data_IF_985748567816
#
_entry.id   IF_985748567816
#
_cell.length_a   1.000
_cell.length_b   1.000
_cell.length_c   1.000
_cell.angle_alpha   90.00
_cell.angle_beta   90.00
_cell.angle_gamma   90.00
#
_symmetry.space_group_name_H-M   'P 1'
#
loop_
_entity.id
_entity.type
_entity.pdbx_description
1 polymer ?
#
# COMPACT_ATOMS: atom_id res chain seq x y z
N UNK A 1 -0.74 7.03 7.84
CA UNK A 1 -0.04 7.74 7.09
C UNK A 1 0.00 9.46 7.05
N UNK A 2 -0.65 10.22 6.96
CA UNK A 2 -0.89 11.21 7.71
C UNK A 2 -0.20 12.45 8.41
N UNK A 3 -0.36 11.33 9.15
CA UNK A 3 0.16 11.77 10.84
C UNK A 3 1.50 11.76 10.54
N UNK A 4 2.43 10.93 9.94
CA UNK A 4 3.77 10.80 9.38
C UNK A 4 4.32 12.06 8.84
N UNK A 5 3.20 12.13 7.42
CA UNK A 5 3.91 13.03 6.32
C UNK A 5 3.80 14.44 7.21
N UNK A 6 2.49 15.06 7.84
CA UNK A 6 2.47 16.02 8.99
C UNK A 6 3.65 16.08 9.92
N UNK A 7 4.17 15.23 10.40
CA UNK A 7 5.44 15.30 10.94
C UNK A 7 6.78 15.57 10.50
N UNK A 8 6.77 14.85 8.84
CA UNK A 8 7.97 15.24 8.49
C UNK A 8 7.29 16.87 7.60
N UNK A 9 6.47 17.42 7.09
CA UNK A 9 6.46 18.69 6.75
C UNK A 9 6.66 19.83 7.62
N UNK A 10 6.52 19.03 9.33
CA UNK A 10 6.87 20.24 10.46
C UNK A 10 8.42 20.47 10.70
N UNK A 11 9.05 18.98 10.26
CA UNK A 11 10.23 19.34 10.58
C UNK A 11 11.43 19.70 9.29
N UNK A 12 10.79 19.74 8.11
CA UNK A 12 11.50 20.13 7.24
C UNK A 12 10.89 21.43 6.36
N UNK A 13 11.57 22.61 6.61
CA UNK A 13 11.14 23.71 5.72
C UNK A 13 10.99 23.91 4.22
N UNK A 14 11.73 22.97 3.57
CA UNK A 14 11.87 22.93 2.06
C UNK A 14 11.10 22.19 1.35
N UNK A 15 10.29 21.06 2.07
CA UNK A 15 9.70 20.42 1.66
C UNK A 15 8.15 20.82 2.09
N UNK A 16 8.35 21.15 3.70
CA UNK A 16 7.03 21.91 3.48
C UNK A 16 6.51 23.40 2.77
N UNK A 17 7.41 23.81 1.92
CA UNK A 17 7.35 25.23 1.57
C UNK A 17 6.37 24.65 -0.13
N UNK A 18 7.07 23.31 -0.44
CA UNK A 18 6.59 22.42 -1.91
C UNK A 18 5.36 22.20 -1.80
N UNK A 19 4.79 21.80 -0.65
CA UNK A 19 3.62 21.10 -0.61
C UNK A 19 3.65 19.57 -0.63
N UNK A 20 2.00 19.11 -1.61
CA UNK A 20 1.97 18.06 -1.24
C UNK A 20 1.11 17.59 -2.80
N UNK A 21 1.75 16.88 -3.37
CA UNK A 21 0.52 15.92 -4.83
C UNK A 21 -0.11 14.91 -4.52
N UNK A 22 -1.43 14.58 -4.29
CA UNK A 22 -1.93 12.84 -3.36
C UNK A 22 -2.53 12.87 -4.48
N UNK A 23 -2.39 11.65 -5.26
CA UNK A 23 -2.45 11.05 -6.23
C UNK A 23 -3.82 10.04 -5.19
N UNK A 24 -5.42 10.45 -5.69
CA UNK A 24 -6.34 9.17 -5.40
C UNK A 24 -6.76 8.48 -6.49
N UNK A 25 -7.53 6.87 -5.87
CA UNK A 25 -8.44 6.40 -6.16
C UNK A 25 -9.27 6.37 -7.09
N UNK A 26 -9.96 5.96 -8.25
CA UNK A 26 -10.96 6.73 -9.22
C UNK A 26 -12.05 6.67 -8.10
N UNK A 27 -12.71 8.19 -8.24
CA UNK A 27 -14.37 7.88 -7.57
C UNK A 27 -15.13 8.50 -8.63
N UNK A 28 -16.36 7.19 -8.36
CA UNK A 28 -17.77 6.94 -8.98
C UNK A 28 -18.19 8.57 -8.32
N UNK A 29 -18.99 9.20 -8.61
CA UNK A 29 -20.09 10.05 -8.63
C UNK A 29 -21.33 9.88 -7.55
N UNK A 30 -21.77 8.35 -7.98
CA UNK A 30 -22.61 7.73 -7.17
C UNK A 30 -21.98 6.66 -5.92
N UNK A 31 -20.66 6.71 -5.65
CA UNK A 31 -20.48 5.92 -4.73
C UNK A 31 -19.92 7.15 -3.74
N UNK A 32 -21.13 6.41 -2.91
CA UNK A 32 -21.02 6.90 -1.36
C UNK A 32 -19.75 6.86 -0.49
N UNK A 33 -19.39 5.27 -0.53
CA UNK A 33 -18.17 5.48 0.18
C UNK A 33 -16.99 5.63 -0.59
N UNK A 34 -16.93 6.00 -2.04
CA UNK A 34 -16.00 6.58 -2.68
C UNK A 34 -15.57 8.13 -2.18
N UNK A 35 -16.21 8.73 -2.43
CA UNK A 35 -16.90 10.18 -1.84
C UNK A 35 -16.54 10.37 -0.45
N UNK A 36 -17.43 9.46 0.57
CA UNK A 36 -16.47 9.70 2.14
C UNK A 36 -14.84 9.07 2.25
N UNK A 37 -14.44 8.48 1.49
CA UNK A 37 -12.94 8.08 1.78
C UNK A 37 -12.04 9.03 0.60
N UNK A 38 -12.85 9.55 -0.17
CA UNK A 38 -12.29 10.97 -0.85
C UNK A 38 -12.09 12.16 0.47
N UNK A 39 -13.45 12.32 0.93
CA UNK A 39 -13.65 13.21 1.81
C UNK A 39 -12.83 13.11 3.37
N UNK A 40 -12.21 11.95 3.46
CA UNK A 40 -11.50 11.48 4.67
C UNK A 40 -10.14 12.19 4.65
N UNK A 41 -9.32 11.56 3.07
CA UNK A 41 -8.33 11.45 2.40
C UNK A 41 -8.13 13.79 2.47
N UNK A 42 -9.02 14.16 2.08
CA UNK A 42 -8.79 15.76 2.25
C UNK A 42 -8.87 16.10 3.15
N UNK A 43 -9.66 15.53 4.61
CA UNK A 43 -9.26 16.23 5.68
C UNK A 43 -8.02 15.91 6.41
N UNK A 44 -7.56 14.46 6.47
CA UNK A 44 -6.67 13.98 7.54
C UNK A 44 -5.19 14.23 6.84
N UNK A 45 -5.43 14.61 4.87
CA UNK A 45 -3.67 15.65 4.72
C UNK A 45 -4.23 16.51 4.57
N UNK A 46 -4.99 17.59 5.25
CA UNK A 46 -4.79 19.10 5.13
C UNK A 46 -5.21 19.61 3.86
N UNK A 47 -5.72 19.04 2.56
CA UNK A 47 -5.70 19.00 1.36
C UNK A 47 -6.51 21.02 1.71
N UNK A 48 -5.92 21.77 0.29
CA UNK A 48 -6.62 22.67 0.34
C UNK A 48 -7.23 23.26 -1.38
N UNK A 49 -6.62 22.11 -2.19
CA UNK A 49 -6.62 22.46 -4.08
C UNK A 49 -7.15 21.20 -4.03
N UNK A 50 -8.77 20.56 -4.72
CA UNK A 50 -9.01 19.65 -5.32
C UNK A 50 -8.96 19.57 -6.62
N UNK A 51 -8.46 19.09 -7.62
CA UNK A 51 -8.35 18.85 -8.95
C UNK A 51 -9.52 17.87 -9.33
N UNK A 52 -10.08 18.18 -10.26
CA UNK A 52 -11.10 16.75 -11.11
C UNK A 52 -11.00 17.03 -12.37
N UNK A 53 -10.57 15.85 -12.63
CA UNK A 53 -10.60 15.49 -14.34
C UNK A 53 -11.61 14.93 -15.15
N UNK A 54 -11.67 15.47 -16.12
CA UNK A 54 -12.75 14.76 -16.87
C UNK A 54 -14.25 14.80 -16.62
N UNK A 55 -14.84 15.12 -15.01
CA UNK A 55 -16.23 14.88 -15.03
C UNK A 55 -16.49 16.15 -14.71
N UNK A 56 -17.05 16.49 -15.12
CA UNK A 56 -18.33 17.86 -15.06
C UNK A 56 -19.45 17.57 -13.69
N UNK A 57 -19.92 16.25 -13.81
CA UNK A 57 -20.72 15.98 -12.59
C UNK A 57 -19.98 15.83 -10.97
N UNK A 58 -19.38 14.67 -11.06
CA UNK A 58 -18.12 14.82 -10.17
C UNK A 58 -17.42 16.18 -9.76
N UNK A 59 -17.38 16.98 -10.03
CA UNK A 59 -17.07 18.48 -10.31
C UNK A 59 -18.37 19.34 -9.28
N UNK A 60 -19.21 18.76 -9.68
CA UNK A 60 -20.34 19.40 -8.94
C UNK A 60 -21.13 19.20 -7.36
N UNK A 61 -20.75 17.50 -7.52
CA UNK A 61 -21.00 16.89 -6.53
C UNK A 61 -20.14 16.86 -5.56
N UNK A 62 -18.76 17.57 -5.71
CA UNK A 62 -17.51 18.48 -4.59
C UNK A 62 -17.72 19.31 -4.35
N UNK A 63 -17.94 20.51 -5.29
CA UNK A 63 -18.52 21.74 -4.78
C UNK A 63 -19.87 22.05 -3.89
N UNK A 64 -20.60 20.70 -4.01
CA UNK A 64 -21.56 20.65 -3.28
C UNK A 64 -21.27 20.29 -1.98
N UNK A 65 -20.74 18.85 -2.01
CA UNK A 65 -19.85 18.48 -0.22
C UNK A 65 -19.50 19.23 0.29
N UNK A 66 -17.99 20.04 -0.61
CA UNK A 66 -17.63 21.07 0.47
C UNK A 66 -17.81 22.69 0.31
N UNK A 67 -18.92 22.92 0.03
CA UNK A 67 -19.72 24.02 0.19
C UNK A 67 -19.55 24.92 1.50
N UNK A 68 -19.53 23.74 2.51
CA UNK A 68 -20.15 24.35 3.96
C UNK A 68 -19.20 23.50 4.53
N UNK A 69 -18.10 22.97 4.08
CA UNK A 69 -16.61 23.22 4.60
C UNK A 69 -15.85 24.12 4.56
N UNK A 70 -14.47 23.76 5.02
CA UNK A 70 -13.53 24.78 5.25
C UNK A 70 -11.90 23.89 5.87
N UNK A 71 -10.99 24.63 4.79
CA UNK A 71 -9.59 24.09 5.11
C UNK A 71 -9.53 24.01 6.83
N UNK A 72 -8.43 23.23 6.97
CA UNK A 72 -7.60 23.99 8.10
C UNK A 72 -7.26 24.88 8.88
N UNK A 73 -7.25 26.06 7.76
CA UNK A 73 -6.79 27.46 8.03
C UNK A 73 -8.17 28.43 7.57
N UNK A 74 -9.67 27.67 8.04
CA UNK A 74 -10.69 28.68 7.70
C UNK A 74 -11.09 28.78 6.40
N UNK A 75 -10.22 28.89 4.93
CA UNK A 75 -10.44 28.99 3.72
C UNK A 75 -11.57 27.82 3.18
N UNK A 76 -11.88 28.87 2.07
CA UNK A 76 -12.67 27.93 1.06
C UNK A 76 -11.92 27.19 0.26
N UNK A 77 -12.32 25.69 -0.06
CA UNK A 77 -11.51 24.73 -1.16
C UNK A 77 -11.69 25.39 -2.30
N UNK A 78 -10.46 25.19 -2.43
CA UNK A 78 -10.14 25.20 -4.08
C UNK A 78 -10.51 24.22 -5.35
N UNK A 79 -11.73 24.17 -5.76
CA UNK A 79 -11.95 23.36 -6.78
C UNK A 79 -12.20 23.35 -7.81
N UNK A 80 -11.06 22.71 -8.99
CA UNK A 80 -10.90 23.51 -10.34
C UNK A 80 -11.73 22.07 -11.26
N UNK A 81 -12.16 21.99 -12.26
CA UNK A 81 -12.42 20.89 -13.06
C UNK A 81 -11.42 21.20 -14.43
N UNK A 82 -10.26 20.12 -14.89
CA UNK A 82 -9.69 20.12 -16.23
C UNK A 82 -10.13 18.96 -16.19
N UNK A 83 -10.33 19.58 -18.07
CA UNK A 83 -9.82 18.40 -19.03
C UNK A 83 -8.79 16.96 -19.11
N UNK A 84 -9.60 16.23 -19.44
CA UNK A 84 -8.66 15.03 -19.90
C UNK A 84 -7.99 15.23 -21.19
N UNK A 85 -6.21 14.61 -20.84
CA UNK A 85 -5.67 14.84 -22.10
C UNK A 85 -5.96 14.03 -22.64
N UNK A 86 -6.07 14.03 -24.66
CA UNK A 86 -7.01 13.58 -25.51
C UNK A 86 -5.63 12.08 -25.71
N UNK A 87 -4.28 12.33 -24.99
CA UNK A 87 -3.33 10.62 -24.99
C UNK A 87 -3.67 9.99 -24.04
N UNK A 88 -4.83 10.27 -22.97
CA UNK A 88 -4.89 9.46 -22.05
C UNK A 88 -5.70 7.96 -22.69
N UNK A 89 -4.59 6.67 -22.62
CA UNK A 89 -5.94 5.64 -22.92
C UNK A 89 -6.25 4.89 -21.39
N UNK A 90 -7.45 4.24 -21.57
CA UNK A 90 -7.91 3.27 -20.61
C UNK A 90 -6.43 1.94 -20.69
N UNK A 91 -6.87 1.41 -19.21
CA UNK A 91 -5.73 0.20 -19.14
C UNK A 91 -6.46 -0.60 -18.43
N UNK A 92 -6.38 -1.63 -19.53
CA UNK A 92 -7.23 -3.34 -19.19
C UNK A 92 -6.47 -3.34 -17.94
N UNK A 93 -7.29 -4.72 -17.49
CA UNK A 93 -7.00 -5.39 -16.28
C UNK A 93 -5.51 -6.62 -16.63
N UNK A 94 -5.28 -6.97 -17.73
CA UNK A 94 -4.45 -7.45 -18.11
C UNK A 94 -2.86 -6.45 -18.15
N UNK A 95 -2.65 -5.31 -18.64
CA UNK A 95 -2.18 -4.31 -18.54
C UNK A 95 -1.64 -4.19 -17.44
N UNK A 96 -2.87 -3.63 -16.22
CA UNK A 96 -2.43 -3.36 -14.80
C UNK A 96 -2.08 -4.42 -14.34
N UNK A 97 -2.21 -5.64 -14.36
CA UNK A 97 -1.51 -7.26 -13.74
C UNK A 97 0.37 -7.07 -14.31
N UNK A 98 0.55 -6.73 -15.42
CA UNK A 98 1.62 -6.17 -15.71
C UNK A 98 2.65 -5.79 -15.61
N UNK A 99 2.03 -4.40 -15.16
CA UNK A 99 2.81 -3.34 -14.41
C UNK A 99 3.08 -3.29 -12.93
N UNK A 100 2.01 -4.07 -12.39
CA UNK A 100 2.15 -4.60 -11.25
C UNK A 100 3.10 -5.93 -11.17
N UNK A 101 3.45 -6.47 -11.72
CA UNK A 101 4.23 -7.63 -11.92
C UNK A 101 5.55 -6.72 -12.01
N UNK A 102 5.53 -6.04 -13.11
CA UNK A 102 7.06 -5.40 -13.31
C UNK A 102 7.73 -4.56 -12.55
N UNK A 103 6.70 -3.49 -11.67
CA UNK A 103 6.87 -2.86 -10.19
C UNK A 103 7.59 -3.90 -9.19
N UNK A 104 7.12 -4.92 -8.91
CA UNK A 104 7.33 -6.15 -7.84
C UNK A 104 9.08 -6.35 -8.52
N UNK A 105 8.83 -7.05 -9.96
CA UNK A 105 10.13 -7.42 -10.26
C UNK A 105 11.38 -6.41 -10.00
N UNK A 106 11.11 -5.22 -10.64
CA UNK A 106 12.14 -3.87 -9.97
C UNK A 106 12.37 -3.43 -8.91
N UNK A 107 11.50 -3.63 -8.00
CA UNK A 107 12.29 -3.87 -6.43
C UNK A 107 12.71 -4.82 -5.83
N UNK A 108 13.30 -5.68 -6.23
CA UNK A 108 13.99 -6.96 -6.31
C UNK A 108 15.31 -6.98 -6.92
N UNK A 109 14.83 -6.69 -8.52
CA UNK A 109 16.05 -6.57 -9.49
C UNK A 109 16.35 -5.53 -9.98
N UNK A 110 16.15 -4.24 -10.03
CA UNK A 110 16.41 -2.67 -10.21
C UNK A 110 15.49 -3.14 -11.98
N UNK A 111 15.77 -1.80 -12.51
CA UNK A 111 15.68 -1.47 -13.61
C UNK A 111 16.90 -1.29 -14.61
N UNK A 112 16.64 -1.33 -16.14
CA UNK A 112 17.47 -1.31 -17.09
C UNK A 112 18.49 0.06 -16.37
N UNK A 113 19.67 -0.31 -16.73
CA UNK A 113 20.92 0.22 -15.94
C UNK A 113 21.34 0.71 -14.66
N UNK A 114 20.19 -0.15 -13.88
CA UNK A 114 20.10 0.08 -11.86
C UNK A 114 20.27 -1.17 -12.09
N UNK A 115 20.59 -2.68 -12.13
CA UNK A 115 20.39 -3.96 -11.77
C UNK A 115 20.93 -3.92 -10.61
N UNK A 116 20.11 -4.99 -9.45
CA UNK A 116 19.86 -5.12 -8.44
C UNK A 116 20.69 -6.75 -8.04
N UNK A 117 20.97 -6.86 -7.11
CA UNK A 117 21.12 -8.63 -6.98
C UNK A 117 20.51 -9.14 -5.38
N UNK A 118 19.48 -9.13 -5.70
CA UNK A 118 18.66 -9.95 -4.51
C UNK A 118 19.39 -11.41 -3.86
N UNK A 119 19.17 -11.27 -2.45
CA UNK A 119 19.95 -12.73 -1.86
C UNK A 119 18.81 -13.59 -1.67
N UNK A 120 19.23 -14.92 -2.05
CA UNK A 120 17.83 -16.07 -2.32
C UNK A 120 18.85 -16.32 -0.70
N UNK A 121 17.49 -17.29 0.33
CA UNK A 121 17.96 -17.75 1.62
C UNK A 121 16.76 -19.10 2.03
N UNK A 122 18.21 -20.06 2.49
CA UNK A 122 16.70 -20.82 3.15
C UNK A 122 17.07 -20.94 4.85
N UNK A 123 15.05 -20.91 4.74
CA UNK A 123 14.68 -20.36 6.58
C UNK A 123 14.09 -21.48 6.94
N UNK A 124 14.09 -21.63 8.36
CA UNK A 124 13.34 -22.57 8.57
C UNK A 124 11.44 -22.31 9.29
N UNK A 125 10.65 -23.28 9.15
CA UNK A 125 9.80 -22.66 9.51
C UNK A 125 9.47 -21.78 10.79
N UNK A 126 10.06 -21.96 11.47
CA UNK A 126 9.81 -21.72 13.30
C UNK A 126 10.67 -20.34 13.40
N UNK A 127 11.27 -20.15 12.51
CA UNK A 127 12.27 -19.21 12.75
C UNK A 127 11.13 -17.79 11.88
N UNK A 128 10.37 -17.74 11.31
CA UNK A 128 9.37 -16.61 10.75
C UNK A 128 8.08 -16.43 10.92
N UNK A 129 7.43 -15.63 11.94
CA UNK A 129 6.52 -15.09 12.45
C UNK A 129 5.51 -14.22 11.24
N UNK A 130 4.46 -15.29 10.23
CA UNK A 130 3.59 -14.61 9.64
C UNK A 130 2.36 -14.41 10.31
N UNK A 131 2.00 -13.06 9.60
CA UNK A 131 -0.02 -12.87 10.26
C UNK A 131 -0.33 -12.44 9.11
N UNK A 132 -1.32 -12.79 9.32
CA UNK A 132 -2.78 -12.44 8.22
C UNK A 132 -3.54 -11.23 8.79
N UNK A 133 -3.67 -10.38 7.71
CA UNK A 133 -4.71 -9.55 8.61
C UNK A 133 -6.11 -9.73 8.31
N UNK A 134 -6.89 -9.82 9.08
CA UNK A 134 -8.69 -10.53 9.30
C UNK A 134 -9.02 -9.44 8.18
N UNK A 135 -10.07 -9.77 7.10
CA UNK A 135 -10.79 -8.99 6.39
C UNK A 135 -11.42 -8.34 7.12
N UNK A 136 -12.01 -7.08 6.68
CA UNK A 136 -12.76 -5.82 6.64
C UNK A 136 -14.07 -6.58 6.40
N UNK A 137 -14.81 -7.33 7.29
CA UNK A 137 -16.37 -7.47 7.16
C UNK A 137 -16.91 -6.35 7.13
N UNK A 138 -17.85 -5.99 6.60
CA UNK A 138 -18.90 -5.16 6.14
C UNK A 138 -20.21 -5.57 7.09
N UNK A 139 -20.36 -6.45 7.67
CA UNK A 139 -21.38 -6.97 8.33
C UNK A 139 -20.75 -7.31 9.74
N UNK A 140 -20.25 -6.45 10.39
CA UNK A 140 -20.11 -6.16 11.70
C UNK A 140 -19.41 -7.39 12.66
N UNK A 141 -19.05 -8.30 12.21
CA UNK A 141 -18.16 -9.34 12.87
C UNK A 141 -16.91 -9.28 12.34
N UNK A 142 -16.33 -7.98 12.88
CA UNK A 142 -14.86 -7.54 12.50
C UNK A 142 -13.83 -8.65 13.37
N UNK A 143 -13.42 -9.86 12.84
CA UNK A 143 -11.97 -10.36 13.45
C UNK A 143 -11.17 -9.67 12.58
N UNK A 144 -11.26 -8.38 12.98
CA UNK A 144 -10.24 -7.22 12.29
C UNK A 144 -8.98 -7.51 13.35
N UNK A 145 -8.80 -8.25 13.58
CA UNK A 145 -7.17 -8.93 14.59
C UNK A 145 -6.12 -9.60 13.74
N UNK A 146 -5.25 -9.45 14.15
CA UNK A 146 -4.25 -10.07 13.63
C UNK A 146 -3.93 -11.60 13.61
N UNK A 147 -4.12 -12.71 12.81
CA UNK A 147 -3.87 -14.04 13.10
C UNK A 147 -2.49 -14.76 12.77
N UNK A 148 -2.21 -14.83 13.32
CA UNK A 148 -0.59 -15.94 12.76
C UNK A 148 -1.20 -17.03 12.27
N UNK A 149 -0.01 -17.14 11.02
CA UNK A 149 -0.48 -18.75 9.75
C UNK A 149 1.08 -18.96 9.76
N UNK A 150 0.45 -20.52 9.61
CA UNK A 150 1.82 -21.52 9.26
C UNK A 150 1.79 -20.96 7.88
N UNK A 151 3.42 -21.52 7.50
CA UNK A 151 3.79 -21.32 6.45
C UNK A 151 2.59 -22.54 5.69
N UNK A 152 2.56 -22.31 4.41
CA UNK A 152 1.33 -23.11 3.75
C UNK A 152 1.92 -23.59 1.89
N UNK A 153 1.57 -24.37 1.23
CA UNK A 153 2.13 -23.94 0.14
C UNK A 153 1.74 -23.32 -0.88
N UNK A 154 0.48 -22.80 -0.54
CA UNK A 154 -0.23 -22.03 -1.48
C UNK A 154 0.70 -20.51 -0.96
N UNK A 155 1.43 -20.35 -0.20
CA UNK A 155 2.29 -18.76 -0.07
C UNK A 155 3.66 -19.11 -1.18
N UNK A 156 3.51 -20.04 -1.58
CA UNK A 156 4.37 -20.13 -2.93
C UNK A 156 4.49 -18.98 -3.86
N UNK A 157 5.31 -18.07 -4.30
CA UNK A 157 5.32 -16.93 -5.21
C UNK A 157 4.78 -15.91 -4.27
N UNK A 158 4.49 -15.85 -3.10
CA UNK A 158 3.57 -14.46 -2.16
C UNK A 158 4.90 -13.72 -1.86
N UNK A 159 4.57 -12.13 -1.80
CA UNK A 159 5.12 -10.94 -1.87
C UNK A 159 4.90 -10.91 0.19
N UNK A 160 5.77 -10.90 0.97
CA UNK A 160 5.61 -10.67 2.03
C UNK A 160 5.99 -9.54 2.71
N UNK A 161 5.21 -8.50 3.32
CA UNK A 161 5.71 -7.00 3.92
C UNK A 161 6.62 -7.16 5.44
N UNK A 162 7.68 -7.03 5.28
CA UNK A 162 8.65 -7.15 6.76
C UNK A 162 8.22 -5.49 7.68
N UNK A 163 7.67 -6.18 8.90
CA UNK A 163 7.38 -4.73 9.26
C UNK A 163 8.32 -4.21 10.74
N UNK A 164 8.45 -2.79 10.75
CA UNK A 164 9.52 -2.53 11.94
C UNK A 164 8.68 -2.62 13.24
N UNK A 165 8.19 -3.87 13.48
CA UNK A 165 7.92 -4.35 14.83
C UNK A 165 8.77 -5.88 15.55
N UNK A 166 8.44 -6.25 16.66
CA UNK A 166 8.58 -7.37 17.38
C UNK A 166 7.23 -8.43 16.86
N UNK A 167 7.88 -10.07 17.33
CA UNK A 167 6.58 -10.85 17.25
C UNK A 167 6.34 -10.95 18.45
N UNK A 168 6.38 -9.79 19.67
CA UNK A 168 5.78 -9.92 20.98
C UNK A 168 4.77 -8.98 21.21
N UNK A 169 5.00 -7.83 20.47
CA UNK A 169 4.14 -6.32 20.38
C UNK A 169 2.98 -7.01 20.49
N UNK A 170 2.15 -6.04 20.99
CA UNK A 170 0.42 -6.58 20.17
C UNK A 170 0.33 -6.44 19.16
N UNK A 171 -1.28 -6.96 18.68
CA UNK A 171 -1.53 -6.93 17.49
C UNK A 171 -2.04 -5.52 16.78
N UNK A 172 -2.30 -4.80 17.65
CA UNK A 172 -2.50 -3.46 17.18
C UNK A 172 -1.37 -2.69 16.55
N UNK A 173 0.23 -3.02 17.81
CA UNK A 173 1.18 -2.20 17.38
C UNK A 173 1.93 -2.97 16.35
N UNK A 174 1.77 -4.31 15.91
CA UNK A 174 1.64 -4.91 14.78
C UNK A 174 0.98 -4.31 13.34
N UNK A 175 0.17 -4.21 13.43
CA UNK A 175 -0.83 -3.78 12.44
C UNK A 175 -0.60 -2.39 12.29
N UNK A 176 0.00 -1.25 13.12
CA UNK A 176 0.12 0.06 12.82
C UNK A 176 1.74 0.41 12.38
N UNK A 177 2.32 -0.60 12.51
CA UNK A 177 3.94 -0.53 12.32
C UNK A 177 4.14 0.26 10.85
N UNK A 178 5.28 0.34 11.26
CA UNK A 178 5.90 0.89 9.42
C UNK A 178 6.27 -0.64 8.68
N UNK A 179 6.02 -0.45 7.67
CA UNK A 179 6.84 -1.38 6.39
C UNK A 179 8.23 -1.27 6.36
N UNK A 180 8.94 -1.88 6.79
CA UNK A 180 10.64 -1.93 6.42
C UNK A 180 10.69 -2.25 5.19
N UNK A 181 10.06 -3.44 4.16
CA UNK A 181 10.39 -3.34 2.72
C UNK A 181 9.49 -4.90 2.96
N UNK A 182 9.79 -5.14 1.61
CA UNK A 182 9.31 -6.70 1.18
C UNK A 182 10.47 -8.33 0.78
N UNK A 183 9.75 -9.10 1.42
CA UNK A 183 10.30 -10.22 0.56
C UNK A 183 9.60 -11.43 0.16
N UNK A 184 9.93 -12.52 -1.05
CA UNK A 184 9.04 -13.10 -1.67
C UNK A 184 9.36 -14.44 -1.90
N UNK A 185 8.34 -15.09 -1.36
CA UNK A 185 8.40 -16.67 -1.10
C UNK A 185 8.57 -17.15 -2.51
N UNK A 186 9.68 -17.98 -2.69
CA UNK A 186 10.00 -18.66 -3.55
C UNK A 186 9.49 -20.17 -4.09
N UNK A 187 9.51 -20.71 -2.82
CA UNK A 187 9.32 -22.18 -2.91
C UNK A 187 9.22 -22.68 -1.23
N UNK A 188 8.49 -23.59 -0.95
CA UNK A 188 8.12 -24.07 0.51
C UNK A 188 8.09 -25.24 -0.07
N UNK A 189 8.82 -26.03 1.15
CA UNK A 189 9.90 -27.40 1.63
C UNK A 189 9.04 -28.06 2.71
N UNK A 190 7.56 -28.26 2.60
CA UNK A 190 6.80 -28.92 4.13
C UNK A 190 7.72 -29.95 4.56
N UNK A 191 8.29 -30.72 3.89
CA UNK A 191 8.73 -32.54 5.13
C UNK A 191 9.84 -31.85 5.14
N UNK A 192 10.68 -30.88 4.88
CA UNK A 192 11.90 -30.43 5.42
C UNK A 192 11.45 -29.09 6.48
N UNK A 193 10.89 -28.43 6.51
CA UNK A 193 10.11 -27.39 7.37
C UNK A 193 10.47 -26.88 6.85
N UNK A 194 11.06 -26.01 5.60
CA UNK A 194 11.92 -25.07 4.92
C UNK A 194 11.45 -24.59 3.83
N UNK A 195 11.83 -22.76 3.97
CA UNK A 195 11.03 -21.77 3.17
C UNK A 195 12.29 -21.28 2.52
N UNK A 196 12.72 -21.32 1.12
CA UNK A 196 13.23 -20.61 0.20
C UNK A 196 12.77 -19.04 -0.14
N UNK A 197 13.05 -17.85 0.61
CA UNK A 197 12.73 -16.85 0.02
C UNK A 197 14.24 -15.79 -0.37
N UNK A 198 13.73 -14.96 -1.07
CA UNK A 198 14.44 -14.01 -2.29
C UNK A 198 13.69 -12.32 -0.92
N UNK A 199 15.34 -12.13 -0.77
CA UNK A 199 15.26 -10.93 0.33
C UNK A 199 15.70 -10.04 -0.70
N UNK A 200 15.79 -8.72 -0.64
CA UNK A 200 16.14 -7.38 -1.52
C UNK A 200 18.04 -6.86 -1.47
N UNK A 201 18.06 -6.91 0.00
CA UNK A 201 19.63 -7.60 0.62
C UNK A 201 19.85 -8.69 1.92
N UNK A 202 20.92 -9.23 1.57
CA UNK A 202 21.24 -9.86 2.34
C UNK A 202 21.51 -9.66 3.71
N UNK A 203 20.80 -10.57 4.48
CA UNK A 203 20.93 -11.15 5.44
C UNK A 203 19.48 -11.34 6.32
N UNK A 204 19.64 -11.95 7.86
CA UNK A 204 18.85 -12.54 8.50
C UNK A 204 17.72 -11.65 8.45
N UNK A 205 16.46 -12.27 8.18
CA UNK A 205 15.23 -11.31 8.58
C UNK A 205 14.90 -10.94 9.93
N UNK A 206 15.27 -11.73 11.20
CA UNK A 206 15.57 -11.63 12.36
C UNK A 206 14.17 -12.03 12.62
N UNK A 207 13.68 -11.52 14.35
CA UNK A 207 12.51 -11.67 15.20
C UNK A 207 11.72 -10.60 14.65
N UNK A 208 11.29 -10.66 13.13
CA UNK A 208 10.29 -9.33 12.38
C UNK A 208 9.13 -10.22 12.47
N UNK A 209 8.01 -9.54 12.62
CA UNK A 209 6.42 -9.65 11.95
C UNK A 209 6.14 -10.07 10.19
N UNK A 210 6.20 -11.49 9.45
CA UNK A 210 5.38 -11.05 8.37
C UNK A 210 4.34 -10.25 7.62
N UNK A 211 3.33 -9.76 7.51
CA UNK A 211 2.53 -9.66 7.02
C UNK A 211 2.80 -10.15 5.71
N UNK A 212 1.26 -11.15 5.14
CA UNK A 212 0.13 -11.46 4.53
C UNK A 212 -1.15 -10.24 4.26
N UNK A 213 -0.75 -10.13 2.76
CA UNK A 213 -1.78 -9.24 2.31
C UNK A 213 -2.56 -9.91 1.00
N UNK A 214 -3.13 -9.41 0.60
CA UNK A 214 -3.87 -9.02 -0.85
C UNK A 214 -2.71 -8.37 -2.01
N UNK A 215 -2.06 -7.30 -0.86
CA UNK A 215 -0.88 -6.79 -1.64
C UNK A 215 0.24 -6.48 -1.35
N UNK A 216 1.15 -6.53 -1.98
CA UNK A 216 1.62 -6.79 -3.19
C UNK A 216 0.98 -8.00 -3.23
N UNK A 217 0.53 -8.21 -4.83
CA UNK A 217 -0.59 -8.92 -5.67
C UNK A 217 0.10 -10.46 -5.05
N UNK A 218 -1.08 -11.71 -4.88
CA UNK A 218 -0.23 -12.98 -4.37
C UNK A 218 0.02 -13.71 -5.97
N UNK A 219 0.56 -14.50 -6.02
CA UNK A 219 1.31 -15.56 -7.24
C UNK A 219 2.13 -14.68 -8.31
N UNK A 220 2.93 -13.87 -8.02
CA UNK A 220 3.58 -13.68 -9.24
C UNK A 220 5.05 -14.39 -9.11
N UNK A 221 4.97 -15.37 -10.39
CA UNK A 221 6.26 -15.63 -10.33
C UNK A 221 7.78 -14.97 -10.86
N UNK A 222 8.56 -14.50 -9.66
CA UNK A 222 9.76 -13.53 -9.91
C UNK A 222 10.88 -14.63 -10.49
N UNK A 223 10.76 -15.95 -10.66
CA UNK A 223 11.87 -16.49 -10.59
C UNK A 223 11.86 -17.56 -11.88
N UNK A 224 10.52 -17.60 -12.50
CA UNK A 224 10.69 -18.41 -13.75
C UNK A 224 9.77 -17.98 -14.65
#
# INVERSE_FOLDING_TARGET
>A
MAATVTSRLGKDAEVKSSGMIIDTPAVSENSVNGMDILAHIVDELSVNIIIVLGSSHLNAELIKRFSTERTSLGEPYSILLLDKSDGVVERDVGFMQQACEASIKEYFFGSIGQTLSPATQQVDFDSLAIFRIGDYSMYGNADGGLMRVDPAQLMAHWTLAIVYASVKDSPEAIRAANVMGYVYVADIDKEKRKLRILAPVSGRLGDRPLLMGKWPEPFINLLG
#
